data_IF_694451650890
#
_entry.id   IF_694451650890
#
_cell.length_a   1.000
_cell.length_b   1.000
_cell.length_c   1.000
_cell.angle_alpha   90.00
_cell.angle_beta   90.00
_cell.angle_gamma   90.00
#
_symmetry.space_group_name_H-M   'P 1'
#
loop_
_entity.id
_entity.type
_entity.pdbx_description
1 polymer ?
#
# COMPACT_ATOMS: atom_id res chain seq x y z
N UNK A 1 -2.90 -18.72 -19.90
CA UNK A 1 -3.10 -17.93 -18.51
C UNK A 1 -3.93 -18.74 -17.96
N UNK A 2 -4.12 -18.88 -16.40
CA UNK A 2 -4.50 -18.96 -15.25
C UNK A 2 -5.16 -17.83 -15.02
N UNK A 3 -6.53 -17.17 -15.13
CA UNK A 3 -6.60 -15.69 -15.11
C UNK A 3 -8.04 -15.98 -14.25
N UNK A 4 -8.63 -15.60 -13.06
CA UNK A 4 -10.02 -15.79 -12.61
C UNK A 4 -10.60 -14.13 -12.56
N UNK A 5 -11.74 -13.92 -13.00
CA UNK A 5 -11.98 -12.53 -12.73
C UNK A 5 -13.79 -12.86 -12.38
N UNK A 6 -14.26 -12.18 -11.25
CA UNK A 6 -15.35 -11.84 -11.10
C UNK A 6 -15.45 -9.99 -10.67
N UNK A 7 -16.28 -9.93 -11.86
CA UNK A 7 -17.16 -8.51 -11.48
C UNK A 7 -17.46 -7.60 -12.44
N UNK A 8 -17.79 -6.93 -12.52
CA UNK A 8 -18.56 -5.90 -13.63
C UNK A 8 -16.85 -5.42 -14.22
N UNK A 9 -16.43 -5.47 -15.58
CA UNK A 9 -15.22 -5.24 -16.25
C UNK A 9 -13.90 -5.40 -15.39
N UNK A 10 -14.06 -6.62 -14.43
CA UNK A 10 -12.74 -7.24 -13.80
C UNK A 10 -12.16 -7.55 -14.86
N UNK A 11 -10.29 -7.26 -14.83
CA UNK A 11 -9.83 -7.75 -15.52
C UNK A 11 -9.73 -7.43 -16.96
N UNK A 12 -10.71 -6.57 -17.33
CA UNK A 12 -11.45 -6.16 -18.95
C UNK A 12 -10.50 -6.24 -20.22
N UNK A 13 -9.24 -5.40 -19.47
CA UNK A 13 -8.31 -5.72 -21.16
C UNK A 13 -7.27 -6.42 -21.02
N UNK A 14 -7.11 -7.01 -19.41
CA UNK A 14 -5.95 -8.22 -19.96
C UNK A 14 -5.65 -8.93 -21.61
N UNK A 15 -4.06 -8.82 -21.46
CA UNK A 15 -3.79 -9.23 -22.56
C UNK A 15 -2.51 -10.17 -22.25
N UNK A 16 -1.71 -10.08 -21.99
CA UNK A 16 -0.80 -11.12 -21.82
C UNK A 16 -0.61 -11.91 -20.27
N UNK A 17 -1.10 -10.74 -19.28
CA UNK A 17 -0.98 -11.19 -17.52
C UNK A 17 -2.01 -12.35 -17.34
N UNK A 18 -0.96 -13.26 -16.80
CA UNK A 18 -1.56 -14.72 -15.78
C UNK A 18 -1.46 -14.23 -14.60
N UNK A 19 -1.70 -15.80 -14.14
CA UNK A 19 -1.95 -16.05 -12.82
C UNK A 19 -2.55 -14.91 -11.99
N UNK A 20 -3.54 -13.89 -12.40
CA UNK A 20 -4.39 -13.13 -11.65
C UNK A 20 -5.79 -13.17 -10.65
N UNK A 21 -6.01 -12.90 -9.76
CA UNK A 21 -7.12 -13.11 -8.88
C UNK A 21 -7.80 -12.01 -8.79
N UNK A 22 -8.98 -11.68 -9.71
CA UNK A 22 -9.81 -10.07 -9.68
C UNK A 22 -11.11 -10.22 -9.08
N UNK A 23 -11.60 -10.44 -7.96
CA UNK A 23 -13.21 -10.22 -7.58
C UNK A 23 -13.44 -8.95 -7.18
N UNK A 24 -14.42 -8.06 -7.90
CA UNK A 24 -14.80 -6.80 -7.71
C UNK A 24 -14.63 -6.11 -8.42
N UNK A 25 -15.96 -5.12 -8.72
CA UNK A 25 -16.34 -4.27 -9.72
C UNK A 25 -14.73 -4.18 -10.21
N UNK A 26 -14.85 -3.27 -11.28
CA UNK A 26 -13.28 -2.57 -11.86
C UNK A 26 -12.50 -2.94 -11.07
N UNK A 27 -11.62 -4.08 -10.86
CA UNK A 27 -10.96 -4.91 -10.37
C UNK A 27 -9.53 -5.37 -10.75
N UNK A 28 -8.37 -4.66 -10.72
CA UNK A 28 -7.43 -4.83 -12.25
C UNK A 28 -7.71 -4.48 -13.78
N UNK A 29 -8.86 -3.45 -13.89
CA UNK A 29 -9.66 -3.04 -14.84
C UNK A 29 -8.66 -2.58 -16.28
N UNK A 30 -7.57 -2.32 -15.74
CA UNK A 30 -6.28 -1.51 -16.64
C UNK A 30 -5.39 -2.41 -16.65
N UNK A 31 -5.07 -3.97 -16.26
CA UNK A 31 -4.10 -4.97 -16.08
C UNK A 31 -3.84 -5.24 -17.56
N UNK A 32 -2.55 -4.92 -18.32
CA UNK A 32 -2.65 -6.16 -19.58
C UNK A 32 -1.50 -6.75 -19.68
N UNK A 33 -0.64 -7.02 -18.77
CA UNK A 33 0.78 -7.44 -18.90
C UNK A 33 1.13 -8.15 -17.45
N UNK A 34 0.68 -7.56 -16.30
CA UNK A 34 0.93 -7.65 -14.95
C UNK A 34 0.53 -9.13 -14.47
N UNK A 35 1.66 -9.71 -13.85
CA UNK A 35 1.22 -11.12 -13.36
C UNK A 35 1.05 -11.38 -11.95
N UNK A 36 0.38 -12.42 -11.57
CA UNK A 36 0.52 -13.15 -10.37
C UNK A 36 -0.21 -11.80 -8.98
N UNK A 37 -0.96 -11.05 -9.71
CA UNK A 37 -1.80 -10.32 -8.77
C UNK A 37 -3.33 -10.53 -8.19
N UNK A 38 -3.38 -10.25 -7.05
CA UNK A 38 -4.81 -10.42 -6.29
C UNK A 38 -5.33 -9.16 -6.00
N UNK A 39 -6.63 -9.60 -6.91
CA UNK A 39 -7.40 -7.50 -6.54
C UNK A 39 -8.88 -8.30 -5.51
N UNK A 40 -9.17 -8.07 -4.76
CA UNK A 40 -9.98 -8.53 -3.77
C UNK A 40 -10.92 -6.94 -3.55
N UNK A 41 -11.76 -6.35 -4.12
CA UNK A 41 -12.73 -4.91 -3.72
C UNK A 41 -13.00 -4.56 -4.82
N UNK A 42 -14.00 -3.30 -4.80
CA UNK A 42 -14.48 -2.48 -5.64
C UNK A 42 -13.11 -1.26 -6.20
N UNK A 43 -12.81 -1.52 -7.18
CA UNK A 43 -11.62 -0.42 -7.69
C UNK A 43 -10.22 -1.07 -7.00
N UNK A 44 -9.99 -1.82 -6.90
CA UNK A 44 -8.31 -3.11 -6.34
C UNK A 44 -7.67 -2.55 -6.84
N UNK A 45 -6.08 -2.28 -7.22
CA UNK A 45 -5.33 -2.53 -8.35
C UNK A 45 -6.39 -1.66 -9.55
N UNK A 46 -6.50 -1.02 -9.72
CA UNK A 46 -7.50 -0.37 -11.23
C UNK A 46 -6.45 -0.32 -11.71
N UNK A 47 -5.58 0.85 -11.43
CA UNK A 47 -4.46 1.30 -12.73
C UNK A 47 -3.33 0.46 -12.31
N UNK A 48 -3.47 -0.96 -12.13
CA UNK A 48 -2.00 -1.30 -12.80
C UNK A 48 -1.89 -1.62 -14.14
N UNK A 49 -0.84 -1.82 -14.60
CA UNK A 49 -0.63 -2.24 -16.08
C UNK A 49 0.16 -3.06 -16.25
N UNK A 50 1.45 -3.19 -15.68
CA UNK A 50 2.53 -4.05 -15.97
C UNK A 50 3.41 -4.72 -14.91
N UNK A 51 2.63 -4.18 -13.58
CA UNK A 51 3.09 -4.75 -12.05
C UNK A 51 2.59 -6.44 -11.46
N UNK A 52 3.62 -6.67 -10.78
CA UNK A 52 3.69 -8.09 -10.81
C UNK A 52 3.39 -7.98 -9.66
N UNK A 53 3.12 -9.20 -8.75
CA UNK A 53 3.01 -9.93 -7.55
C UNK A 53 2.50 -8.80 -6.10
N UNK A 54 0.93 -8.45 -6.79
CA UNK A 54 0.66 -7.76 -5.46
C UNK A 54 -0.48 -8.04 -5.02
N UNK A 55 -0.99 -7.82 -3.76
CA UNK A 55 -2.14 -8.62 -3.24
C UNK A 55 -2.68 -7.21 -2.94
N UNK A 56 -4.01 -7.07 -3.33
CA UNK A 56 -4.84 -5.68 -2.85
C UNK A 56 -5.92 -6.51 -2.35
N UNK A 57 -6.33 -5.97 -0.76
CA UNK A 57 -8.10 -6.69 -0.56
C UNK A 57 -8.75 -5.15 0.34
N UNK A 58 -9.46 -5.05 -0.34
CA UNK A 58 -9.98 -3.57 0.08
C UNK A 58 -10.84 -2.95 -1.13
N UNK A 59 -11.83 -2.44 -0.93
CA UNK A 59 -12.12 -1.15 -1.84
C UNK A 59 -10.90 -0.08 -1.75
N UNK A 60 -10.29 0.13 -3.47
CA UNK A 60 -9.67 1.23 -3.58
C UNK A 60 -7.94 1.43 -3.31
N UNK A 61 -7.86 -0.28 -2.57
CA UNK A 61 -6.47 -0.32 -2.26
C UNK A 61 -5.67 -0.84 -3.48
N UNK A 62 -4.18 0.24 -2.98
CA UNK A 62 -3.31 -0.02 -4.23
C UNK A 62 -3.94 0.42 -5.59
N UNK A 63 -5.27 1.71 -5.13
CA UNK A 63 -5.93 2.01 -6.64
C UNK A 63 -5.28 2.41 -7.74
N UNK A 64 -4.34 3.55 -7.83
CA UNK A 64 -3.60 4.31 -8.67
C UNK A 64 -2.13 3.11 -8.87
N UNK A 65 -1.80 2.58 -8.02
CA UNK A 65 -0.83 1.44 -8.78
C UNK A 65 -0.17 1.24 -9.93
N UNK A 66 0.75 1.51 -10.63
CA UNK A 66 1.41 1.49 -11.92
C UNK A 66 1.90 0.39 -12.48
N UNK A 67 3.77 0.43 -11.89
CA UNK A 67 4.64 -0.03 -11.98
C UNK A 67 4.88 -0.61 -10.57
N UNK A 68 4.63 -0.17 -9.33
CA UNK A 68 4.83 -0.68 -8.54
C UNK A 68 4.64 -2.38 -7.90
N UNK A 69 5.59 -2.90 -7.51
CA UNK A 69 5.45 -4.76 -7.52
C UNK A 69 5.57 -4.83 -6.04
N UNK A 70 5.47 -6.11 -5.70
CA UNK A 70 5.46 -6.79 -4.56
C UNK A 70 5.15 -6.53 -3.19
N UNK A 71 3.93 -5.35 -3.48
CA UNK A 71 3.34 -4.93 -2.39
C UNK A 71 1.78 -6.03 -1.72
N UNK A 72 1.60 -5.55 -0.61
CA UNK A 72 0.13 -6.20 0.31
C UNK A 72 0.09 -4.88 0.48
N UNK A 73 -1.79 -4.58 -0.03
CA UNK A 73 -2.53 -3.93 1.05
C UNK A 73 -3.47 -4.46 1.29
N UNK A 74 -3.72 -4.73 2.54
CA UNK A 74 -5.26 -5.28 2.97
C UNK A 74 -5.76 -3.99 3.72
N UNK A 75 -6.88 -3.46 3.62
CA UNK A 75 -8.08 -2.38 4.23
C UNK A 75 -8.40 -1.59 2.45
N UNK A 76 -9.58 -1.01 3.08
CA UNK A 76 -10.00 0.36 2.55
C UNK A 76 -8.97 1.50 2.08
N UNK A 77 -8.66 1.88 0.82
CA UNK A 77 -7.63 2.93 0.68
C UNK A 77 -6.38 2.56 1.49
N UNK A 78 -5.93 1.26 1.62
CA UNK A 78 -4.93 1.16 1.83
C UNK A 78 -3.56 1.05 0.78
N UNK A 79 -2.65 1.91 1.24
CA UNK A 79 -1.68 2.14 -0.51
C UNK A 79 -2.03 2.51 -1.36
N UNK A 80 -3.45 3.39 -1.42
CA UNK A 80 -4.13 3.83 -2.59
C UNK A 80 -3.43 5.10 -3.33
N UNK A 81 -2.63 5.87 -2.86
CA UNK A 81 -2.12 6.74 -4.13
C UNK A 81 -0.95 5.85 -4.52
N UNK A 82 -0.22 4.72 -4.20
CA UNK A 82 0.97 4.30 -4.53
C UNK A 82 1.17 4.17 -6.36
N UNK A 83 2.56 4.32 -6.51
CA UNK A 83 2.43 4.52 -8.33
C UNK A 83 3.45 3.64 -8.33
N UNK A 84 4.66 4.15 -7.80
CA UNK A 84 5.93 3.25 -8.08
C UNK A 84 6.64 2.83 -7.18
N UNK A 85 5.96 2.79 -5.92
CA UNK A 85 7.15 1.82 -4.65
C UNK A 85 7.00 0.40 -4.43
N UNK A 86 7.66 0.14 -4.57
CA UNK A 86 7.46 -1.46 -4.16
C UNK A 86 7.94 -1.86 -3.22
N UNK A 87 7.74 -3.47 -2.56
CA UNK A 87 8.04 -3.93 -1.40
C UNK A 87 7.07 -3.39 0.10
N UNK A 88 6.03 -3.01 -0.05
CA UNK A 88 5.50 -2.23 0.72
C UNK A 88 4.47 -3.25 1.38
N UNK A 89 4.87 -3.44 2.58
CA UNK A 89 3.27 -3.89 3.56
C UNK A 89 2.84 -2.91 4.43
N UNK A 90 1.35 -2.74 3.71
CA UNK A 90 0.01 -1.66 4.24
C UNK A 90 -1.25 -2.57 4.80
N UNK A 91 -1.39 -2.82 6.23
CA UNK A 91 -2.47 -3.93 6.47
C UNK A 91 -3.53 -2.54 7.91
N UNK A 92 -4.41 -1.98 7.13
CA UNK A 92 -5.56 -1.53 8.19
C UNK A 92 -6.54 -0.45 7.01
N UNK A 93 -7.34 0.01 7.30
CA UNK A 93 -8.00 1.22 6.65
C UNK A 93 -7.02 2.65 6.62
N UNK A 94 -6.95 3.17 5.44
CA UNK A 94 -5.72 4.04 5.46
C UNK A 94 -4.20 4.18 5.41
N UNK A 95 -3.97 3.05 5.91
CA UNK A 95 -2.88 2.45 6.04
C UNK A 95 -1.73 2.93 4.50
N UNK A 96 -0.60 3.44 4.68
CA UNK A 96 0.23 4.04 3.78
C UNK A 96 -0.55 4.92 2.52
N UNK A 97 -1.74 5.70 3.19
CA UNK A 97 -2.73 5.99 2.35
C UNK A 97 -1.94 6.98 1.25
N UNK A 98 -1.21 7.90 1.68
CA UNK A 98 -0.11 9.00 0.47
C UNK A 98 1.24 8.77 -0.22
N UNK A 99 1.37 7.23 0.44
CA UNK A 99 2.57 6.74 -0.57
C UNK A 99 2.91 6.77 -1.88
N UNK A 100 3.62 6.93 -2.51
CA UNK A 100 4.00 7.80 -3.75
C UNK A 100 5.12 6.81 -4.41
N UNK A 101 6.01 6.76 -3.80
CA UNK A 101 7.33 6.14 -4.82
C UNK A 101 8.22 5.32 -3.26
N UNK A 102 7.84 5.81 -1.96
CA UNK A 102 8.17 4.84 -0.78
C UNK A 102 8.09 3.20 -1.01
N UNK A 103 9.62 2.97 -0.41
CA UNK A 103 9.70 1.19 -0.61
C UNK A 103 10.17 0.76 0.38
N UNK A 104 10.09 -0.86 0.26
CA UNK A 104 10.34 -1.38 1.82
C UNK A 104 10.14 -0.67 3.05
N UNK A 105 9.02 -0.31 3.04
CA UNK A 105 7.94 -0.04 4.20
C UNK A 105 6.85 -1.22 4.80
N UNK A 106 6.64 -1.23 6.47
CA UNK A 106 5.88 -1.96 6.56
C UNK A 106 4.76 -1.00 8.00
N UNK A 107 3.62 -1.60 7.79
CA UNK A 107 2.36 -0.52 8.32
C UNK A 107 1.52 -1.28 8.31
N UNK A 108 1.06 -1.27 10.02
CA UNK A 108 -0.04 -1.88 10.25
C UNK A 108 -0.65 -1.12 11.21
N UNK A 109 -2.01 -1.06 10.98
CA UNK A 109 -3.15 -0.23 11.52
C UNK A 109 -3.48 0.95 10.92
N UNK A 110 -4.47 1.51 11.73
CA UNK A 110 -5.43 3.04 10.95
C UNK A 110 -4.89 4.02 10.87
N UNK A 111 -4.08 4.33 9.40
CA UNK A 111 -3.20 5.47 9.30
C UNK A 111 -2.01 5.16 9.41
N UNK A 112 -1.41 4.35 9.66
CA UNK A 112 -0.05 3.89 10.10
C UNK A 112 0.76 4.56 9.05
N UNK A 113 1.54 5.46 9.14
CA UNK A 113 2.60 5.82 7.74
C UNK A 113 1.70 6.41 6.93
N UNK A 114 0.00 6.94 7.29
CA UNK A 114 -0.29 7.62 6.35
C UNK A 114 -0.21 8.70 5.19
N UNK A 115 1.26 9.34 5.88
CA UNK A 115 1.10 11.00 5.09
C UNK A 115 2.87 10.61 4.21
N UNK A 116 3.16 9.32 4.47
CA UNK A 116 4.58 8.93 3.86
C UNK A 116 4.34 9.23 2.23
N UNK A 117 5.17 9.73 1.67
CA UNK A 117 5.69 9.98 0.21
C UNK A 117 6.15 9.15 -0.03
N UNK A 118 7.78 9.01 -0.24
CA UNK A 118 9.13 8.83 -0.57
C UNK A 118 10.29 8.39 0.31
N UNK A 119 9.57 8.19 1.29
CA UNK A 119 10.34 7.48 2.90
C UNK A 119 10.19 6.16 2.36
N UNK A 120 11.49 5.39 2.48
CA UNK A 120 11.78 4.04 2.58
C UNK A 120 12.24 3.58 4.33
N UNK A 121 12.22 1.89 4.11
CA UNK A 121 12.38 1.01 4.95
C UNK A 121 11.93 1.84 6.59
N UNK A 122 10.62 2.64 6.65
CA UNK A 122 9.93 2.60 7.89
C UNK A 122 9.16 1.19 8.56
N UNK A 123 9.33 0.96 9.39
CA UNK A 123 8.29 0.53 10.23
C UNK A 123 6.99 1.03 11.16
N UNK A 124 5.67 1.10 11.14
CA UNK A 124 5.49 1.72 11.45
C UNK A 124 4.37 0.61 11.98
N UNK A 125 3.79 0.08 13.65
CA UNK A 125 2.78 -0.73 13.94
C UNK A 125 2.13 0.21 15.06
N UNK A 126 0.66 0.40 14.76
CA UNK A 126 0.10 1.14 15.58
C UNK A 126 -0.91 1.82 15.08
N UNK A 127 -1.89 2.08 15.62
CA UNK A 127 -3.15 3.42 14.84
C UNK A 127 -2.24 4.74 15.14
N UNK A 128 -1.82 5.09 14.26
CA UNK A 128 -0.99 6.79 13.49
C UNK A 128 -0.15 7.15 13.90
N UNK A 129 1.25 5.43 14.44
CA UNK A 129 2.04 5.52 14.33
C UNK A 129 2.98 6.02 12.45
N UNK A 130 4.10 6.68 12.80
CA UNK A 130 4.88 7.18 11.83
C UNK A 130 3.80 8.36 11.02
N UNK A 131 2.51 8.51 11.56
CA UNK A 131 1.53 8.79 10.97
C UNK A 131 1.45 10.48 10.16
N UNK A 132 2.49 11.38 10.40
CA UNK A 132 3.04 12.41 10.08
C UNK A 132 4.23 12.15 9.13
N UNK A 133 4.62 11.63 9.10
CA UNK A 133 5.92 10.98 7.94
C UNK A 133 5.88 11.48 6.72
N UNK A 134 6.44 11.88 6.21
CA UNK A 134 6.65 12.05 4.97
C UNK A 134 7.86 11.63 3.87
N UNK A 135 9.23 11.81 4.34
CA UNK A 135 10.05 11.23 3.40
C UNK A 135 10.77 11.14 3.89
N UNK A 136 11.43 10.80 5.17
CA UNK A 136 11.94 10.44 6.29
C UNK A 136 11.87 9.27 6.23
N UNK A 137 13.37 8.28 6.06
CA UNK A 137 13.62 6.80 6.16
C UNK A 137 14.23 5.96 7.28
N UNK A 138 14.09 5.13 7.19
CA UNK A 138 14.65 4.09 8.14
C UNK A 138 14.17 4.17 9.62
N UNK A 139 13.30 4.28 10.07
CA UNK A 139 12.44 4.75 11.61
C UNK A 139 11.46 3.68 11.33
N UNK A 140 11.40 3.25 13.36
CA UNK A 140 11.04 2.22 14.12
C UNK A 140 9.59 2.43 14.45
N UNK A 141 8.36 3.28 14.67
CA UNK A 141 7.54 3.07 15.24
C UNK A 141 6.38 2.18 15.75
N UNK A 142 6.67 1.71 17.14
CA UNK A 142 5.97 0.52 17.68
C UNK A 142 4.58 1.59 18.68
N UNK A 143 3.67 1.50 18.83
CA UNK A 143 2.62 1.36 19.50
C UNK A 143 1.80 3.14 18.84
N UNK A 144 0.54 3.25 19.69
CA UNK A 144 -0.30 4.56 19.25
C UNK A 144 0.51 5.67 19.25
N UNK A 145 0.40 6.16 18.07
CA UNK A 145 0.83 7.45 17.99
C UNK A 145 2.07 7.60 18.17
N UNK A 146 3.08 6.98 17.95
CA UNK A 146 4.33 6.60 18.41
C UNK A 146 5.25 7.21 16.72
N UNK A 147 5.87 8.42 16.95
CA UNK A 147 6.48 9.35 15.87
C UNK A 147 5.86 9.72 15.25
N UNK A 148 4.09 10.08 15.51
CA UNK A 148 3.60 10.99 15.15
C UNK A 148 3.55 11.99 14.22
N UNK A 149 4.32 13.12 14.46
CA UNK A 149 4.90 13.90 14.56
C UNK A 149 6.16 14.08 13.64
N UNK A 150 6.83 12.90 12.73
CA UNK A 150 8.33 12.90 12.39
C UNK A 150 7.85 13.21 11.40
N UNK A 151 8.36 13.97 10.72
CA UNK A 151 8.28 14.46 9.51
C UNK A 151 9.17 13.95 8.63
N UNK A 152 10.79 14.78 8.47
CA UNK A 152 12.18 14.55 8.24
C UNK A 152 13.29 13.95 9.51
N UNK A 153 12.81 13.65 10.53
CA UNK A 153 13.83 12.88 11.63
C UNK A 153 14.37 11.56 10.48
N UNK A 154 15.44 10.78 10.60
CA UNK A 154 16.16 9.48 10.10
C UNK A 154 16.07 8.92 11.81
N UNK A 155 16.35 7.33 10.80
CA UNK A 155 17.15 6.07 11.77
C UNK A 155 16.51 6.20 13.46
N UNK A 156 15.09 6.70 13.78
CA UNK A 156 15.31 6.56 15.03
C UNK A 156 13.82 5.42 15.63
N UNK A 157 14.07 4.91 16.50
CA UNK A 157 13.10 4.04 16.95
C UNK A 157 12.41 4.63 18.24
N UNK A 158 10.97 4.55 18.46
CA UNK A 158 10.54 4.54 19.34
C UNK A 158 8.76 3.41 19.48
N UNK A 159 8.87 2.95 20.59
CA UNK A 159 8.25 1.78 21.50
C UNK A 159 7.19 2.34 22.59
N UNK A 160 5.97 2.48 22.05
CA UNK A 160 5.48 2.61 23.29
C UNK A 160 4.34 3.58 22.91
N UNK A 161 2.84 3.70 23.68
CA UNK A 161 2.43 4.94 23.24
C UNK A 161 2.40 6.65 23.43
N UNK A 162 2.63 7.19 22.62
CA UNK A 162 3.02 8.45 22.40
C UNK A 162 4.53 8.53 22.20
N UNK A 163 4.98 7.63 22.30
CA UNK A 163 6.48 8.03 22.49
C UNK A 163 7.16 8.93 21.44
N UNK A 164 8.20 9.80 21.66
CA UNK A 164 8.90 10.44 20.69
C UNK A 164 8.02 11.13 19.49
N UNK A 165 6.39 11.54 20.09
CA UNK A 165 5.66 12.02 19.34
C UNK A 165 6.20 12.99 18.80
N UNK A 166 7.08 14.23 19.18
CA UNK A 166 7.17 15.53 18.84
C UNK A 166 8.80 15.27 18.61
N UNK A 167 9.16 14.55 17.06
CA UNK A 167 10.87 14.75 16.86
C UNK A 167 11.22 15.30 15.46
#
# INVERSE_FOLDING_TARGET
>A
SSNTAIGHEALVVNTTGCRNSSFGSLSLDANTEGDTNVAVGYQSLSANTTADNNTAVGSFALLVNTTGCRSVAIGAESLKANTTGVNNVASGFQSMLLNTEGSRNSAYGYSSLGSNTTGNCNTAIGCGSLGGNTTASDNTAVGFDSLKANTTGTTNVAVGVNSLVAN
#
